data_IF_208123095632
#
_entry.id   IF_208123095632
#
_cell.length_a   1.000
_cell.length_b   1.000
_cell.length_c   1.000
_cell.angle_alpha   90.00
_cell.angle_beta   90.00
_cell.angle_gamma   90.00
#
_symmetry.space_group_name_H-M   'P 1'
#
loop_
_entity.id
_entity.type
_entity.pdbx_description
1 polymer ?
#
# COMPACT_ATOMS: atom_id res chain seq x y z
N UNK A 1 46.00 14.63 -0.63
CA UNK A 1 46.52 13.66 -1.82
C UNK A 1 44.73 13.16 -1.07
N UNK A 2 43.76 13.06 -2.02
CA UNK A 2 42.95 11.53 -1.51
C UNK A 2 42.87 10.87 -0.52
N UNK A 3 41.57 11.27 0.80
CA UNK A 3 41.43 10.09 1.60
C UNK A 3 40.24 9.92 1.15
N UNK A 4 39.66 8.94 0.22
CA UNK A 4 38.68 8.56 0.05
C UNK A 4 37.65 7.64 0.92
N UNK A 5 37.13 8.12 1.64
CA UNK A 5 36.78 7.13 2.88
C UNK A 5 36.15 6.69 2.30
N UNK A 6 36.50 4.99 2.28
CA UNK A 6 35.99 3.84 2.41
C UNK A 6 34.29 3.81 2.09
N UNK A 7 33.34 3.34 1.38
CA UNK A 7 31.93 3.14 1.23
C UNK A 7 31.65 2.66 2.65
N UNK A 8 31.29 3.02 3.43
CA UNK A 8 31.03 2.06 4.75
C UNK A 8 29.27 1.93 4.15
N UNK A 9 28.52 1.08 4.64
CA UNK A 9 27.21 0.75 4.36
C UNK A 9 26.24 2.53 5.32
N UNK A 10 26.67 2.52 6.41
CA UNK A 10 25.94 3.49 6.82
C UNK A 10 26.18 5.21 6.30
N UNK A 11 27.10 5.40 5.39
CA UNK A 11 26.95 6.67 4.55
C UNK A 11 26.14 6.27 3.48
N UNK A 12 25.88 5.06 2.69
CA UNK A 12 24.70 4.50 1.63
C UNK A 12 23.67 4.64 2.75
N UNK A 13 23.22 3.77 3.62
CA UNK A 13 21.53 4.22 4.15
C UNK A 13 21.28 5.98 4.34
N UNK A 14 22.73 6.64 5.22
CA UNK A 14 22.56 7.63 4.94
C UNK A 14 21.89 8.46 3.63
N UNK A 15 22.35 8.28 2.69
CA UNK A 15 22.02 8.63 1.66
C UNK A 15 20.76 8.35 1.28
N UNK A 16 20.65 6.81 1.29
CA UNK A 16 18.60 6.72 0.83
C UNK A 16 18.12 6.80 1.39
N UNK A 17 18.44 7.46 2.97
CA UNK A 17 17.10 7.72 3.30
C UNK A 17 16.66 9.57 2.88
N UNK A 18 17.49 10.30 2.80
CA UNK A 18 17.83 11.60 1.71
C UNK A 18 17.18 11.44 0.82
N UNK A 19 17.44 10.58 -0.09
CA UNK A 19 16.74 10.66 -1.24
C UNK A 19 15.02 9.91 -1.03
N UNK A 20 14.56 9.12 -0.31
CA UNK A 20 13.90 9.09 0.45
C UNK A 20 12.72 9.83 1.07
N UNK A 21 13.42 10.94 1.52
CA UNK A 21 12.83 12.06 1.94
C UNK A 21 12.49 12.99 0.89
N UNK A 22 13.57 13.00 0.18
CA UNK A 22 12.80 14.02 -1.06
C UNK A 22 11.62 13.41 -2.22
N UNK A 23 11.14 12.51 -1.90
CA UNK A 23 10.25 11.20 -3.07
C UNK A 23 8.92 11.69 -2.31
N UNK A 24 8.88 11.37 -0.75
CA UNK A 24 7.69 11.74 0.24
C UNK A 24 7.57 13.23 0.14
N UNK A 25 8.33 13.98 -0.33
CA UNK A 25 7.76 15.86 -0.49
C UNK A 25 7.17 15.93 -1.74
N UNK A 26 7.99 15.01 -2.44
CA UNK A 26 7.15 15.46 -4.02
C UNK A 26 5.91 14.52 -4.29
N UNK A 27 5.64 13.54 -3.49
CA UNK A 27 4.22 12.76 -3.66
C UNK A 27 3.53 13.52 -3.03
N UNK A 28 1.98 14.24 -3.35
CA UNK A 28 1.31 14.80 -3.47
C UNK A 28 0.35 14.15 -2.01
N UNK A 29 0.53 14.40 -1.07
CA UNK A 29 -0.40 14.25 -0.02
C UNK A 29 -2.45 14.07 -0.61
N UNK A 30 -2.80 12.84 -0.77
CA UNK A 30 -4.10 12.64 -0.71
C UNK A 30 -5.00 13.64 -0.22
N UNK A 31 -6.34 14.26 -0.54
CA UNK A 31 -7.30 14.97 -0.70
C UNK A 31 -8.47 14.17 0.07
N UNK A 32 -8.85 14.76 1.02
CA UNK A 32 -9.78 14.40 1.93
C UNK A 32 -11.60 13.85 1.05
N UNK A 33 -11.46 14.35 -0.28
CA UNK A 33 -12.23 13.61 -1.45
C UNK A 33 -11.97 12.88 -2.17
N UNK A 34 -10.90 13.05 -2.39
CA UNK A 34 -10.48 11.89 -3.26
C UNK A 34 -10.28 10.56 -2.43
N UNK A 35 -9.78 10.42 -1.49
CA UNK A 35 -9.87 9.24 0.14
C UNK A 35 -11.15 8.84 -0.04
N UNK A 36 -12.59 9.42 0.10
CA UNK A 36 -13.82 8.97 0.64
C UNK A 36 -14.45 8.35 -0.98
N UNK A 37 -13.69 9.12 -1.86
CA UNK A 37 -14.27 8.49 -3.39
C UNK A 37 -13.78 6.69 -3.56
N UNK A 38 -12.47 6.97 -3.26
CA UNK A 38 -11.80 5.77 -3.32
C UNK A 38 -12.22 4.60 -2.38
N UNK A 39 -12.51 4.81 -0.96
CA UNK A 39 -12.46 4.13 0.39
C UNK A 39 -14.36 3.91 0.24
N UNK A 40 -15.15 4.43 -0.96
CA UNK A 40 -16.62 4.39 -1.42
C UNK A 40 -16.71 3.20 -2.28
N UNK A 41 -15.96 3.42 -3.33
CA UNK A 41 -15.77 2.21 -4.72
C UNK A 41 -15.12 0.90 -4.28
N UNK A 42 -13.96 1.40 -3.37
CA UNK A 42 -13.60 -0.01 -2.96
C UNK A 42 -14.39 -0.88 -1.71
N UNK A 43 -14.77 -0.19 -1.26
CA UNK A 43 -16.27 -0.23 0.13
C UNK A 43 -17.41 -1.56 -0.56
N UNK A 44 -18.04 -1.02 -1.93
CA UNK A 44 -18.86 -1.54 -2.70
C UNK A 44 -18.15 -2.79 -3.43
N UNK A 45 -16.67 -2.48 -3.94
CA UNK A 45 -16.20 -3.66 -4.70
C UNK A 45 -16.39 -4.97 -3.37
N UNK A 46 -15.45 -4.48 -2.52
CA UNK A 46 -15.44 -5.74 -1.17
C UNK A 46 -17.04 -6.51 -1.05
N UNK A 47 -17.69 -5.65 -0.95
CA UNK A 47 -18.93 -5.77 -0.55
C UNK A 47 -19.53 -7.37 -1.72
N UNK A 48 -18.95 -6.50 -2.87
CA UNK A 48 -19.64 -7.37 -3.86
C UNK A 48 -19.30 -8.55 -3.50
N UNK A 49 -17.56 -8.85 -4.07
CA UNK A 49 -16.85 -10.38 -3.50
C UNK A 49 -17.09 -10.91 -2.47
N UNK A 50 -17.39 -10.28 -1.37
CA UNK A 50 -17.45 -10.81 -0.01
C UNK A 50 -19.14 -11.48 -0.38
N UNK A 51 -19.72 -10.41 -0.54
CA UNK A 51 -21.65 -11.11 -0.91
C UNK A 51 -20.93 -12.45 -1.44
N UNK A 52 -20.43 -12.78 -2.88
CA UNK A 52 -20.10 -14.01 -3.91
C UNK A 52 -19.44 -15.12 -3.18
N UNK A 53 -18.56 -14.76 -2.53
CA UNK A 53 -17.49 -15.74 -1.65
C UNK A 53 -18.66 -16.18 -0.58
N UNK A 54 -19.32 -15.26 0.21
CA UNK A 54 -20.49 -16.03 1.54
C UNK A 54 -21.64 -16.61 0.54
N UNK A 55 -22.18 -16.68 -0.60
CA UNK A 55 -22.90 -16.86 -1.15
C UNK A 55 -22.18 -18.23 -1.50
N UNK A 56 -21.33 -18.81 -2.16
CA UNK A 56 -20.31 -20.18 -2.53
C UNK A 56 -20.63 -20.84 -1.18
N UNK A 57 -20.01 -20.22 0.43
CA UNK A 57 -19.90 -20.90 1.20
C UNK A 57 -20.97 -21.65 1.72
N UNK A 58 -22.40 -20.93 1.83
CA UNK A 58 -23.05 -21.29 2.26
C UNK A 58 -24.28 -22.25 1.99
N UNK A 59 -23.84 -22.08 0.06
CA UNK A 59 -24.29 -23.20 -0.86
C UNK A 59 -23.35 -24.75 -0.52
N UNK A 60 -22.06 -24.21 -0.47
CA UNK A 60 -21.34 -25.86 -0.08
C UNK A 60 -21.65 -25.95 1.09
N UNK A 61 -21.44 -25.34 2.32
CA UNK A 61 -22.15 -26.12 3.50
C UNK A 61 -23.25 -26.89 3.86
N UNK A 62 -24.38 -25.77 3.11
CA UNK A 62 -25.30 -26.97 2.83
C UNK A 62 -25.43 -27.83 2.34
N UNK A 63 -24.42 -27.99 1.30
CA UNK A 63 -24.63 -29.34 0.15
C UNK A 63 -23.61 -30.47 0.16
N UNK A 64 -22.36 -30.03 1.24
CA UNK A 64 -21.63 -30.45 1.78
C UNK A 64 -22.09 -31.61 3.17
N UNK A 65 -23.23 -30.94 3.65
CA UNK A 65 -23.83 -31.49 4.89
C UNK A 65 -24.64 -32.66 4.76
#
# INVERSE_FOLDING_TARGET
>A
MEEVTKPSLTQRFKSFIVECRRVWQVTKKPTREELKVIVKVTGIGILIIGFIGFTINILWQLFLQ
#
